data_IF_798420433645
#
_entry.id   IF_798420433645
#
_cell.length_a   1.000
_cell.length_b   1.000
_cell.length_c   1.000
_cell.angle_alpha   90.00
_cell.angle_beta   90.00
_cell.angle_gamma   90.00
#
_symmetry.space_group_name_H-M   'P 1'
#
loop_
_entity.id
_entity.type
_entity.pdbx_description
1 polymer ?
#
# COMPACT_ATOMS: atom_id res chain seq x y z
N UNK A 1 1.22 -20.84 -0.07
CA UNK A 1 2.68 -20.97 -0.32
C UNK A 1 3.38 -19.34 -0.10
N UNK A 2 4.94 -19.51 0.61
CA UNK A 2 5.26 -18.02 1.29
C UNK A 2 5.09 -17.45 -0.17
N UNK A 3 5.48 -15.60 0.93
CA UNK A 3 5.70 -15.19 -0.21
C UNK A 3 7.32 -14.61 -0.32
N UNK A 4 7.71 -14.82 -1.53
CA UNK A 4 8.63 -14.68 -2.18
C UNK A 4 9.06 -13.90 -3.82
N UNK A 5 9.80 -13.32 -3.73
CA UNK A 5 10.39 -12.34 -4.71
C UNK A 5 11.87 -12.55 -5.65
N UNK A 6 11.96 -12.75 -6.65
CA UNK A 6 12.61 -13.02 -7.82
C UNK A 6 13.81 -11.91 -7.12
N UNK A 7 14.96 -11.83 -7.39
CA UNK A 7 15.93 -10.78 -6.97
C UNK A 7 16.09 -9.95 -8.52
N UNK A 8 15.60 -10.63 -9.74
CA UNK A 8 16.10 -10.13 -11.12
C UNK A 8 14.69 -9.07 -11.05
N UNK A 9 13.74 -9.34 -10.27
CA UNK A 9 12.43 -8.59 -10.56
C UNK A 9 12.59 -7.11 -9.81
N UNK A 10 13.34 -6.98 -8.70
CA UNK A 10 13.45 -5.98 -7.63
C UNK A 10 14.31 -5.14 -7.73
N UNK A 11 13.80 -3.53 -8.25
CA UNK A 11 14.41 -2.14 -8.42
C UNK A 11 14.97 -2.00 -6.99
N UNK A 12 16.12 -0.56 -6.96
CA UNK A 12 16.52 -0.18 -6.02
C UNK A 12 15.24 0.56 -5.16
N UNK A 13 14.22 1.02 -5.65
CA UNK A 13 13.14 1.27 -4.71
C UNK A 13 12.59 0.13 -3.77
N UNK A 14 12.22 -1.14 -4.53
CA UNK A 14 11.85 -2.41 -4.06
C UNK A 14 12.58 -2.36 -2.48
N UNK A 15 14.04 -2.45 -2.90
CA UNK A 15 15.20 -2.68 -1.79
C UNK A 15 14.84 -1.68 -0.81
N UNK A 16 14.76 -0.58 -0.64
CA UNK A 16 14.40 0.46 0.16
C UNK A 16 13.39 0.34 0.92
N UNK A 17 11.85 -0.24 0.34
CA UNK A 17 11.10 -0.74 0.81
C UNK A 17 11.31 -1.98 2.09
N UNK A 18 12.11 -3.11 1.36
CA UNK A 18 12.45 -4.24 2.42
C UNK A 18 12.99 -4.06 3.34
N UNK A 19 14.28 -2.97 3.10
CA UNK A 19 15.05 -2.89 4.72
C UNK A 19 14.43 -1.82 5.40
N UNK A 20 13.21 -1.42 5.25
CA UNK A 20 12.79 -0.38 6.14
C UNK A 20 13.52 1.19 5.91
N UNK A 21 13.52 1.30 4.76
CA UNK A 21 14.55 2.73 4.77
C UNK A 21 13.71 3.51 3.86
N UNK A 22 12.52 4.06 4.69
CA UNK A 22 11.75 5.19 4.47
C UNK A 22 11.59 5.72 5.33
N UNK A 23 11.80 7.72 5.12
CA UNK A 23 11.68 8.59 5.78
C UNK A 23 13.06 9.46 5.75
N UNK A 24 12.88 10.09 7.46
CA UNK A 24 13.95 10.73 7.61
C UNK A 24 14.90 10.19 7.88
N UNK A 25 15.87 9.41 6.66
CA UNK A 25 16.89 8.70 6.44
C UNK A 25 18.14 8.65 7.45
N UNK A 26 17.71 7.51 8.17
CA UNK A 26 19.76 7.61 9.11
C UNK A 26 21.31 7.53 8.50
N UNK A 27 22.03 7.71 9.13
CA UNK A 27 23.44 8.37 7.92
C UNK A 27 23.56 6.74 7.12
N UNK A 28 23.60 5.34 8.00
CA UNK A 28 23.09 4.38 7.72
C UNK A 28 22.74 4.08 6.14
N UNK A 29 21.35 4.20 6.11
CA UNK A 29 20.53 4.04 4.97
C UNK A 29 20.74 5.03 3.63
N UNK A 30 21.71 6.21 4.14
CA UNK A 30 21.99 7.34 2.93
C UNK A 30 23.48 5.86 2.48
N UNK A 31 23.87 5.53 2.67
CA UNK A 31 25.33 4.98 2.31
C UNK A 31 24.70 3.73 1.56
N UNK A 32 23.82 3.08 2.12
CA UNK A 32 23.06 1.69 1.44
C UNK A 32 22.41 2.32 0.16
N UNK A 33 22.32 3.32 0.29
CA UNK A 33 21.69 3.62 -1.23
C UNK A 33 22.66 4.00 -2.34
N UNK A 34 23.60 4.90 -1.37
CA UNK A 34 25.22 5.07 -2.65
C UNK A 34 25.44 3.54 -2.98
N UNK A 35 25.39 2.36 -2.14
CA UNK A 35 25.85 0.93 -2.58
C UNK A 35 25.06 0.89 -3.85
N UNK A 36 24.14 0.75 -3.55
CA UNK A 36 22.81 0.49 -4.34
C UNK A 36 22.66 1.53 -5.85
N UNK A 37 23.03 2.32 -5.59
CA UNK A 37 23.13 3.29 -7.03
C UNK A 37 24.80 2.92 -7.27
N UNK A 38 25.81 2.53 -7.11
CA UNK A 38 27.21 2.07 -7.57
C UNK A 38 26.70 0.91 -8.40
N UNK A 39 25.68 0.02 -7.51
CA UNK A 39 25.49 -1.29 -8.50
C UNK A 39 24.58 -1.35 -9.71
N UNK A 40 23.76 -0.26 -9.93
CA UNK A 40 22.97 0.33 -10.59
C UNK A 40 21.85 -1.19 -11.20
N UNK A 41 21.76 -1.75 -12.21
CA UNK A 41 20.68 -2.72 -12.15
C UNK A 41 20.66 -3.92 -12.03
N UNK A 42 22.28 -4.10 -11.41
CA UNK A 42 22.32 -5.79 -10.89
C UNK A 42 22.67 -5.33 -9.63
N UNK A 43 21.65 -5.14 -8.23
CA UNK A 43 21.60 -5.23 -7.14
C UNK A 43 20.91 -6.51 -6.80
N UNK A 44 22.22 -7.37 -5.58
CA UNK A 44 22.38 -8.42 -5.44
C UNK A 44 22.05 -8.87 -3.73
N UNK A 45 22.23 -10.00 -3.37
CA UNK A 45 22.03 -9.53 -1.71
C UNK A 45 23.39 -9.94 -1.12
N UNK A 46 24.42 -10.92 -2.31
CA UNK A 46 25.60 -10.90 -1.97
C UNK A 46 26.36 -8.94 -1.98
N UNK A 47 25.90 -8.68 -3.29
CA UNK A 47 26.61 -7.62 -3.22
C UNK A 47 26.37 -6.31 -2.31
N UNK A 48 25.37 -6.18 -1.85
CA UNK A 48 24.59 -5.25 -0.71
C UNK A 48 25.63 -5.93 0.49
N UNK A 49 25.71 -6.75 0.82
CA UNK A 49 26.38 -7.43 1.94
C UNK A 49 28.01 -7.08 1.44
N UNK A 50 28.64 -7.17 0.60
CA UNK A 50 29.73 -6.94 0.71
C UNK A 50 29.69 -5.03 0.44
N UNK A 51 29.33 -4.71 -0.21
CA UNK A 51 29.12 -3.30 -0.02
C UNK A 51 29.04 -2.60 1.26
N UNK A 52 28.07 -3.15 2.20
CA UNK A 52 28.08 -2.74 3.61
C UNK A 52 29.47 -2.62 4.30
N UNK A 53 29.64 -3.84 4.18
CA UNK A 53 31.49 -4.78 4.75
C UNK A 53 32.26 -3.58 4.54
N UNK A 54 32.70 -3.15 3.08
CA UNK A 54 33.58 -2.32 2.87
C UNK A 54 33.37 -1.13 3.27
N UNK A 55 32.16 -0.59 2.99
CA UNK A 55 31.40 1.00 3.75
C UNK A 55 32.73 1.96 4.83
N UNK A 56 32.62 2.73 4.90
CA UNK A 56 33.21 3.60 6.22
C UNK A 56 31.85 3.67 7.39
N UNK A 57 30.88 2.99 6.97
CA UNK A 57 30.00 3.06 8.11
C UNK A 57 30.10 2.65 9.32
N UNK A 58 30.50 3.20 10.43
CA UNK A 58 30.44 2.38 11.82
C UNK A 58 29.77 1.40 12.32
N UNK A 59 30.85 0.20 12.94
CA UNK A 59 30.11 -1.16 12.68
C UNK A 59 28.68 -1.18 13.23
N UNK A 60 28.68 -0.54 13.84
CA UNK A 60 27.20 -1.15 15.02
C UNK A 60 25.94 -0.62 13.52
N UNK A 61 26.32 0.34 13.05
CA UNK A 61 25.73 0.66 12.04
C UNK A 61 25.43 -0.15 10.41
N UNK A 62 26.31 -0.76 10.62
CA UNK A 62 26.65 -2.31 9.54
C UNK A 62 26.01 -3.53 9.85
N UNK A 63 26.04 -3.10 11.36
CA UNK A 63 25.22 -4.28 12.26
C UNK A 63 23.91 -4.45 11.64
N UNK A 64 23.04 -2.80 11.97
CA UNK A 64 22.36 -2.85 11.88
C UNK A 64 21.51 -3.29 10.63
N UNK A 65 22.26 -2.45 8.98
CA UNK A 65 22.26 -2.65 7.78
C UNK A 65 22.46 -4.29 7.67
N UNK A 66 23.15 -5.16 8.01
CA UNK A 66 22.83 -6.21 7.71
C UNK A 66 21.56 -7.29 8.20
N UNK A 67 20.90 -6.92 9.51
CA UNK A 67 20.14 -7.24 10.29
C UNK A 67 18.70 -6.51 8.69
N UNK A 68 18.38 -5.65 8.89
CA UNK A 68 17.39 -5.14 7.43
C UNK A 68 17.97 -5.91 6.56
N UNK A 69 18.94 -6.16 6.15
CA UNK A 69 19.05 -7.11 4.32
C UNK A 69 19.12 -8.56 5.01
N UNK A 70 18.83 -9.02 6.10
CA UNK A 70 18.68 -10.73 6.59
C UNK A 70 17.18 -10.95 6.63
N UNK A 71 16.31 -9.63 7.04
CA UNK A 71 14.98 -9.55 6.89
C UNK A 71 13.99 -9.75 5.60
N UNK A 72 15.24 -8.71 4.54
CA UNK A 72 14.98 -8.53 3.09
C UNK A 72 15.26 -9.69 2.39
N UNK A 73 16.50 -10.83 2.62
CA UNK A 73 16.75 -11.70 2.23
C UNK A 73 15.52 -13.26 2.20
N UNK A 74 14.42 -13.16 3.40
CA UNK A 74 13.46 -14.15 3.60
C UNK A 74 12.45 -13.79 2.98
N UNK A 75 12.45 -13.13 1.74
CA UNK A 75 11.14 -12.56 0.87
C UNK A 75 11.77 -12.86 -0.56
N UNK A 76 13.25 -12.96 -0.66
CA UNK A 76 13.99 -13.30 -1.73
C UNK A 76 14.28 -14.27 -2.22
N UNK A 77 13.86 -15.23 -3.27
CA UNK A 77 13.85 -16.29 -3.79
C UNK A 77 14.05 -16.41 -5.39
N UNK A 78 15.64 -16.99 -6.18
CA UNK A 78 15.13 -17.01 -7.49
C UNK A 78 14.31 -17.73 -8.42
N UNK A 79 13.83 -18.69 -7.38
CA UNK A 79 12.99 -20.19 -8.15
C UNK A 79 11.39 -19.50 -8.43
N UNK A 80 11.00 -18.42 -8.18
CA UNK A 80 9.42 -17.87 -8.45
C UNK A 80 9.18 -16.40 -8.77
N UNK A 81 8.81 -16.05 -9.99
CA UNK A 81 8.27 -14.84 -10.26
C UNK A 81 7.66 -14.68 -9.94
N UNK A 82 7.44 -13.25 -9.42
CA UNK A 82 5.48 -12.69 -9.00
C UNK A 82 4.79 -12.41 -10.40
N UNK A 83 5.62 -12.36 -11.23
CA UNK A 83 4.72 -11.78 -12.54
C UNK A 83 4.24 -13.02 -13.09
N UNK A 84 4.75 -14.35 -12.97
CA UNK A 84 3.68 -15.84 -13.31
C UNK A 84 2.86 -15.52 -12.84
N UNK A 85 2.88 -15.41 -11.48
CA UNK A 85 1.15 -15.77 -11.09
C UNK A 85 0.21 -14.44 -11.52
N UNK A 86 0.89 -13.47 -11.25
CA UNK A 86 -0.24 -12.08 -11.77
C UNK A 86 -0.53 -12.38 -12.83
N UNK A 87 -1.75 -13.07 -13.61
CA UNK A 87 -2.85 -12.78 -14.76
C UNK A 87 -3.95 -12.39 -15.00
N UNK A 88 -4.76 -11.85 -15.54
CA UNK A 88 -6.17 -11.54 -15.62
C UNK A 88 -6.78 -12.95 -15.31
N UNK A 89 -7.87 -12.37 -15.37
CA UNK A 89 -9.10 -13.05 -14.34
C UNK A 89 -8.92 -13.91 -12.80
N UNK A 90 -7.69 -13.63 -12.57
CA UNK A 90 -6.87 -14.20 -11.32
C UNK A 90 -7.17 -13.59 -10.08
N UNK A 91 -7.93 -13.90 -9.52
CA UNK A 91 -7.49 -13.49 -7.58
C UNK A 91 -6.60 -13.77 -6.63
N UNK A 92 -5.84 -13.00 -6.44
CA UNK A 92 -4.55 -13.38 -5.72
C UNK A 92 -4.89 -12.69 -4.26
N UNK A 93 -4.83 -13.88 -3.22
CA UNK A 93 -4.76 -13.25 -1.62
C UNK A 93 -3.56 -13.24 -1.07
N UNK A 94 -3.11 -12.06 -0.82
CA UNK A 94 -1.91 -11.80 0.19
C UNK A 94 -1.87 -11.95 1.48
N UNK A 95 -1.60 -12.67 2.40
CA UNK A 95 -2.07 -12.70 3.66
C UNK A 95 -0.13 -12.07 4.36
N UNK A 96 -0.80 -10.99 4.91
CA UNK A 96 0.34 -10.26 6.06
C UNK A 96 0.24 -10.36 7.14
N UNK A 97 -0.81 -11.27 7.84
CA UNK A 97 -0.99 -11.25 9.15
C UNK A 97 0.40 -12.43 9.91
N UNK A 98 1.37 -12.06 10.06
CA UNK A 98 2.10 -12.94 10.61
C UNK A 98 2.64 -12.57 12.06
N UNK A 99 2.26 -13.19 12.96
CA UNK A 99 3.01 -12.88 14.45
C UNK A 99 3.97 -11.86 14.86
N UNK A 100 5.30 -12.42 13.61
CA UNK A 100 6.58 -11.97 13.73
C UNK A 100 7.27 -10.83 13.06
N UNK A 101 5.93 -10.68 11.78
CA UNK A 101 5.95 -9.62 11.03
C UNK A 101 5.66 -8.39 11.96
N UNK A 102 6.49 -6.99 12.01
CA UNK A 102 6.23 -5.52 12.18
C UNK A 102 5.53 -4.96 10.85
N UNK A 103 4.41 -4.21 11.95
CA UNK A 103 3.18 -3.26 11.25
C UNK A 103 4.36 -2.90 10.44
N UNK A 104 5.06 -2.27 9.81
CA UNK A 104 5.98 -1.49 9.10
C UNK A 104 6.60 -1.77 8.54
N UNK A 105 6.91 -3.28 8.65
CA UNK A 105 7.54 -4.34 7.72
C UNK A 105 6.54 -5.12 6.66
N UNK A 106 5.32 -5.25 7.51
CA UNK A 106 4.34 -5.30 6.55
C UNK A 106 3.77 -4.34 5.58
N UNK A 107 3.91 -3.09 5.69
CA UNK A 107 3.68 -1.97 5.10
C UNK A 107 4.94 -2.03 3.96
N UNK A 108 5.77 -2.16 3.84
CA UNK A 108 6.77 -2.12 3.03
C UNK A 108 6.88 -3.34 2.00
N UNK A 109 6.13 -4.16 2.54
CA UNK A 109 6.25 -5.20 1.52
C UNK A 109 4.81 -5.05 0.65
N UNK A 110 3.52 -4.45 1.57
CA UNK A 110 2.41 -4.03 0.98
C UNK A 110 2.67 -3.13 -0.46
N UNK A 111 3.55 -1.94 -0.17
CA UNK A 111 4.09 -1.34 -1.57
C UNK A 111 4.93 -1.49 -2.52
N UNK A 112 6.10 -3.02 -2.19
CA UNK A 112 7.16 -3.72 -2.80
C UNK A 112 5.66 -4.67 -3.65
N UNK A 113 4.98 -4.87 -2.85
CA UNK A 113 3.51 -6.33 -3.88
C UNK A 113 2.74 -4.96 -4.78
N UNK A 114 2.55 -3.96 -4.27
CA UNK A 114 1.86 -3.22 -5.33
C UNK A 114 2.65 -2.73 -6.26
N UNK A 115 3.69 -2.32 -6.49
CA UNK A 115 4.61 -1.83 -7.65
C UNK A 115 4.99 -2.82 -8.42
N UNK A 116 5.63 -4.10 -7.87
CA UNK A 116 5.58 -5.34 -9.04
C UNK A 116 4.08 -5.98 -9.47
N UNK A 117 3.45 -5.67 -8.54
CA UNK A 117 1.63 -6.26 -9.43
C UNK A 117 1.26 -5.16 -10.61
N UNK A 118 1.81 -4.02 -10.23
CA UNK A 118 1.39 -2.70 -11.60
C UNK A 118 2.39 -2.69 -12.44
N UNK A 119 3.34 -3.54 -12.52
CA UNK A 119 4.49 -3.26 -13.25
C UNK A 119 4.07 -4.55 -13.98
N UNK A 120 3.61 -5.91 -13.56
CA UNK A 120 2.87 -7.18 -14.50
C UNK A 120 2.39 -6.92 -15.74
N UNK A 121 3.05 -7.51 -16.77
CA UNK A 121 2.64 -7.53 -17.91
C UNK A 121 2.44 -8.76 -18.86
N UNK A 122 1.27 -9.21 -19.50
CA UNK A 122 1.21 -10.25 -20.46
C UNK A 122 1.64 -9.79 -21.64
N UNK A 123 2.56 -10.55 -22.57
CA UNK A 123 3.06 -10.80 -23.68
C UNK A 123 3.39 -8.89 -23.88
N UNK A 124 4.05 -8.56 -22.91
CA UNK A 124 4.65 -6.84 -23.00
C UNK A 124 3.55 -5.75 -22.96
N UNK A 125 2.01 -6.16 -22.56
CA UNK A 125 1.30 -5.29 -22.74
C UNK A 125 0.95 -5.11 -21.27
N UNK A 126 0.25 -3.94 -21.23
CA UNK A 126 0.02 -3.99 -19.30
C UNK A 126 -2.38 -4.01 -19.74
N UNK A 127 -2.47 -4.70 -18.22
CA UNK A 127 -3.47 -4.89 -18.24
C UNK A 127 -4.10 -4.07 -17.27
N UNK A 128 -5.61 -3.92 -17.09
CA UNK A 128 -6.19 -3.48 -15.65
C UNK A 128 -6.19 -4.54 -14.83
N UNK A 129 -5.54 -3.49 -13.31
CA UNK A 129 -5.99 -4.53 -12.32
C UNK A 129 -6.39 -3.80 -11.12
N UNK A 130 -6.67 -4.33 -9.94
CA UNK A 130 -7.84 -3.93 -9.03
C UNK A 130 -6.24 -4.53 -8.10
N UNK A 131 -6.49 -3.33 -7.11
CA UNK A 131 -5.83 -3.86 -5.43
C UNK A 131 -6.70 -3.68 -4.49
N UNK A 132 -6.87 -4.03 -3.65
CA UNK A 132 -7.70 -4.03 -2.59
C UNK A 132 -6.54 -4.45 -1.08
N UNK A 133 -6.73 -3.27 -0.24
CA UNK A 133 -5.96 -3.02 0.92
C UNK A 133 -7.10 -3.21 2.00
N UNK A 134 -7.21 -4.25 1.97
CA UNK A 134 -8.45 -4.54 3.46
C UNK A 134 -7.49 -4.38 4.72
N UNK A 135 -8.41 -4.08 5.38
CA UNK A 135 -7.92 -3.31 7.16
C UNK A 135 -7.07 -2.91 7.11
N UNK A 136 -6.53 -1.70 6.41
CA UNK A 136 -5.46 -0.67 6.29
C UNK A 136 -5.02 -0.16 7.75
N UNK A 137 -5.87 -0.21 8.11
CA UNK A 137 -5.87 0.79 9.42
C UNK A 137 -5.29 0.18 10.28
N UNK A 138 -4.58 -1.44 10.22
CA UNK A 138 -3.46 -2.31 10.76
C UNK A 138 -1.91 -1.95 10.77
N UNK A 139 -2.01 -1.35 9.38
CA UNK A 139 -0.65 -1.17 8.79
C UNK A 139 -0.19 0.08 8.65
N UNK A 140 -1.45 1.34 8.27
CA UNK A 140 -0.97 2.60 8.25
C UNK A 140 -0.65 3.47 9.69
N UNK A 141 0.48 3.02 10.10
CA UNK A 141 0.90 3.94 11.57
C UNK A 141 1.99 4.74 11.54
N UNK A 142 3.28 4.35 10.62
CA UNK A 142 4.47 5.34 10.17
C UNK A 142 4.10 5.94 9.01
N UNK A 143 3.93 7.92 9.40
CA UNK A 143 4.13 9.05 8.37
C UNK A 143 4.66 8.60 7.22
N UNK A 144 5.92 8.10 7.53
CA UNK A 144 7.12 7.45 6.49
C UNK A 144 6.74 6.86 5.44
N UNK A 145 6.64 5.98 5.75
CA UNK A 145 6.01 4.97 5.02
C UNK A 145 4.58 5.22 4.21
N UNK A 146 3.61 6.06 5.10
CA UNK A 146 2.45 6.62 4.41
C UNK A 146 2.70 7.42 3.22
N UNK A 147 4.06 8.34 3.54
CA UNK A 147 4.27 9.41 2.56
C UNK A 147 4.68 8.40 1.53
N UNK A 148 5.79 7.53 1.09
CA UNK A 148 5.91 6.45 -0.12
C UNK A 148 4.72 5.33 -0.48
N UNK A 149 3.65 4.89 0.18
CA UNK A 149 2.42 4.76 -0.35
C UNK A 149 1.60 5.72 -0.89
N UNK A 150 1.80 6.75 -0.95
CA UNK A 150 1.09 7.81 -1.06
C UNK A 150 1.47 8.17 -2.67
N UNK A 151 2.99 8.15 -2.53
CA UNK A 151 3.66 8.33 -3.75
C UNK A 151 3.06 7.42 -4.97
N UNK A 152 3.17 5.92 -4.60
CA UNK A 152 3.28 5.02 -5.19
C UNK A 152 1.59 5.01 -5.92
N UNK A 153 0.94 5.52 -5.12
CA UNK A 153 -0.90 5.06 -4.98
C UNK A 153 -1.07 6.57 -6.30
N UNK A 154 0.01 7.52 -6.42
CA UNK A 154 -0.21 8.49 -7.55
C UNK A 154 0.19 8.14 -8.65
N UNK A 155 0.68 7.61 -8.76
CA UNK A 155 1.79 6.71 -10.52
C UNK A 155 0.44 5.07 -10.65
N UNK A 156 0.28 4.56 -9.90
CA UNK A 156 -0.82 3.84 -10.32
C UNK A 156 -1.83 3.78 -11.09
N UNK A 157 -2.72 4.97 -11.37
CA UNK A 157 -3.65 5.31 -12.22
C UNK A 157 -2.53 5.63 -13.40
N UNK A 158 -1.71 5.83 -14.09
CA UNK A 158 -0.75 5.77 -15.35
C UNK A 158 -0.17 4.07 -15.22
N UNK A 159 -0.57 3.79 -14.45
CA UNK A 159 0.08 2.08 -15.11
C UNK A 159 -1.22 1.00 -15.22
N UNK A 160 -2.53 1.69 -15.12
CA UNK A 160 -3.66 1.31 -15.38
C UNK A 160 -4.12 0.12 -14.23
N UNK A 161 -3.69 0.46 -12.78
CA UNK A 161 -4.26 0.03 -11.60
C UNK A 161 -5.22 0.93 -10.90
N UNK A 162 -6.28 0.20 -10.27
CA UNK A 162 -7.33 0.94 -9.50
C UNK A 162 -6.87 0.64 -8.20
N UNK A 163 -7.24 1.07 -6.93
CA UNK A 163 -7.10 0.72 -5.76
C UNK A 163 -7.92 1.13 -4.84
N UNK A 164 -8.01 -0.14 -4.04
CA UNK A 164 -9.18 -0.18 -2.89
C UNK A 164 -8.96 -0.23 -1.37
N UNK A 165 -9.19 0.77 -0.99
CA UNK A 165 -8.69 0.71 0.71
C UNK A 165 -9.74 0.86 1.34
N UNK A 166 -9.70 -0.52 1.98
CA UNK A 166 -10.56 -0.41 2.87
C UNK A 166 -10.47 -0.52 4.83
N UNK A 167 -11.22 -0.18 5.76
CA UNK A 167 -10.57 0.41 7.16
C UNK A 167 -11.78 0.18 8.48
N UNK A 168 -11.89 0.39 9.16
CA UNK A 168 -12.85 0.36 10.04
C UNK A 168 -12.52 1.15 11.13
N UNK A 169 -10.86 1.93 10.97
CA UNK A 169 -10.94 3.43 11.96
C UNK A 169 -10.47 4.40 10.84
N UNK A 170 -11.43 5.29 10.24
CA UNK A 170 -11.05 6.10 9.28
C UNK A 170 -9.91 7.26 9.91
N UNK A 171 -9.73 7.59 10.86
CA UNK A 171 -8.82 8.66 11.27
C UNK A 171 -6.99 8.19 11.22
N UNK A 172 -7.26 6.55 11.10
CA UNK A 172 -5.88 6.24 10.66
C UNK A 172 -5.29 6.58 9.08
N UNK A 173 -6.73 6.40 8.28
CA UNK A 173 -6.73 6.75 6.72
C UNK A 173 -5.97 8.43 6.78
N UNK A 174 -4.66 8.46 6.27
CA UNK A 174 -4.06 9.94 5.71
C UNK A 174 -5.17 10.71 4.57
N UNK A 175 -5.33 12.09 5.40
CA UNK A 175 -6.58 12.99 4.97
C UNK A 175 -5.77 12.83 2.89
N UNK A 176 -4.61 12.68 2.90
CA UNK A 176 -3.74 12.88 1.63
C UNK A 176 -4.37 11.92 0.77
N UNK A 177 -4.85 10.68 1.57
CA UNK A 177 -4.86 9.11 0.32
C UNK A 177 -6.25 9.28 -0.08
N UNK A 178 -7.02 10.11 1.43
CA UNK A 178 -8.82 9.86 0.89
C UNK A 178 -8.91 11.11 0.14
N UNK A 179 -8.00 12.57 -0.02
CA UNK A 179 -7.96 13.38 -1.55
C UNK A 179 -7.46 12.72 -2.61
N UNK A 180 -7.30 11.65 -2.55
CA UNK A 180 -6.82 11.01 -4.13
C UNK A 180 -7.97 10.23 -4.31
N UNK A 181 -8.80 10.08 -4.15
CA UNK A 181 -10.29 8.84 -4.08
C UNK A 181 -10.98 9.31 -5.36
N UNK A 182 -11.17 8.53 -5.64
CA UNK A 182 -12.45 8.80 -6.99
C UNK A 182 -14.15 8.61 -6.60
N UNK A 183 -14.15 7.87 -5.74
CA UNK A 183 -15.04 7.56 -4.68
C UNK A 183 -15.04 7.19 -3.51
N UNK A 184 -15.95 7.21 -2.06
CA UNK A 184 -15.88 7.23 -0.85
C UNK A 184 -16.96 7.02 -0.37
N UNK A 185 -17.04 5.36 -0.01
CA UNK A 185 -18.19 4.59 0.78
C UNK A 185 -17.91 4.72 1.74
N UNK A 186 -19.04 5.14 2.75
CA UNK A 186 -19.08 5.24 4.40
C UNK A 186 -20.99 4.26 4.43
N UNK A 187 -20.25 3.70 5.37
CA UNK A 187 -21.11 2.84 6.06
C UNK A 187 -21.34 3.24 7.48
N UNK A 188 -22.19 2.78 8.33
CA UNK A 188 -22.64 2.96 9.48
C UNK A 188 -21.17 3.22 10.56
N UNK A 189 -21.67 4.47 11.27
CA UNK A 189 -20.68 5.07 12.22
C UNK A 189 -21.74 6.05 12.92
N UNK A 190 -21.10 6.06 14.62
CA UNK A 190 -21.35 7.15 15.46
C UNK A 190 -20.25 8.33 15.83
N UNK A 191 -19.31 7.72 15.44
CA UNK A 191 -18.24 9.21 15.58
C UNK A 191 -18.25 10.60 14.76
N UNK A 192 -18.49 11.45 15.77
CA UNK A 192 -18.23 12.82 14.65
C UNK A 192 -16.79 13.18 14.38
N UNK A 193 -16.23 12.69 15.34
CA UNK A 193 -14.48 12.57 15.06
C UNK A 193 -14.01 12.31 13.46
N UNK A 194 -14.95 10.94 13.01
CA UNK A 194 -14.43 10.03 12.10
C UNK A 194 -15.45 10.73 11.05
N UNK A 195 -16.46 11.62 10.89
CA UNK A 195 -16.88 11.96 9.83
C UNK A 195 -16.15 13.26 9.78
N UNK A 196 -15.87 14.03 10.55
CA UNK A 196 -14.89 15.43 10.86
C UNK A 196 -13.68 15.04 10.29
N UNK A 197 -12.89 14.04 9.99
CA UNK A 197 -12.05 13.32 9.40
C UNK A 197 -12.06 13.56 8.15
N UNK A 198 -12.76 12.66 7.40
CA UNK A 198 -13.54 12.68 5.90
C UNK A 198 -13.40 13.59 5.80
N UNK A 199 -14.29 14.54 6.06
CA UNK A 199 -14.99 15.67 5.66
C UNK A 199 -13.89 16.98 5.19
N UNK A 200 -12.70 17.03 6.22
CA UNK A 200 -11.14 17.76 5.69
C UNK A 200 -11.41 17.22 3.98
N UNK A 201 -11.14 16.12 4.61
CA UNK A 201 -10.05 15.88 2.73
C UNK A 201 -11.38 16.03 1.55
N UNK A 202 -12.35 16.14 1.42
CA UNK A 202 -13.30 16.25 1.02
C UNK A 202 -14.71 16.96 1.28
N UNK A 203 -14.75 18.17 0.49
CA UNK A 203 -16.03 19.30 1.40
C UNK A 203 -17.12 18.90 0.33
N UNK A 204 -17.35 17.53 -0.56
CA UNK A 204 -18.80 17.61 -1.19
C UNK A 204 -19.48 16.82 0.10
N UNK A 205 -18.94 16.18 0.70
CA UNK A 205 -19.42 15.38 1.92
C UNK A 205 -19.74 16.49 3.08
N UNK A 206 -19.78 17.22 2.93
CA UNK A 206 -20.23 18.66 3.92
C UNK A 206 -21.86 18.52 4.27
N UNK A 207 -22.53 17.88 3.29
CA UNK A 207 -23.78 17.66 3.83
C UNK A 207 -24.50 16.34 4.42
N UNK A 208 -23.57 15.55 5.02
CA UNK A 208 -23.27 14.20 5.78
C UNK A 208 -23.30 15.08 7.46
N UNK A 209 -24.18 14.65 8.39
CA UNK A 209 -24.15 14.99 9.96
C UNK A 209 -23.80 13.10 10.51
N UNK A 210 -23.00 13.76 12.12
CA UNK A 210 -23.42 12.69 12.19
C UNK A 210 -24.82 11.83 12.97
N UNK A 211 -25.89 12.78 12.68
CA UNK A 211 -27.04 11.88 12.77
C UNK A 211 -27.20 11.01 11.79
N UNK A 212 -27.20 12.12 10.67
CA UNK A 212 -27.67 10.87 9.15
C UNK A 212 -26.36 9.94 9.26
N UNK A 213 -25.65 9.52 9.57
CA UNK A 213 -24.19 8.36 9.82
C UNK A 213 -24.97 7.53 10.36
N UNK A 214 -25.77 7.81 11.55
CA UNK A 214 -25.78 6.87 12.93
C UNK A 214 -26.94 6.22 12.94
N UNK A 215 -28.14 6.74 11.83
CA UNK A 215 -28.98 6.35 11.58
C UNK A 215 -29.02 5.64 10.07
N UNK A 216 -27.79 4.83 9.57
CA UNK A 216 -27.91 3.93 8.91
C UNK A 216 -27.87 2.91 9.11
N UNK A 217 -28.94 1.93 8.67
CA UNK A 217 -29.75 0.69 8.78
C UNK A 217 -28.58 -0.36 8.13
N UNK A 218 -28.16 -1.67 8.69
CA UNK A 218 -27.50 -2.68 8.26
C UNK A 218 -27.57 -2.55 6.70
N UNK A 219 -26.16 -2.54 5.68
CA UNK A 219 -26.15 -2.75 4.38
C UNK A 219 -27.15 -1.48 3.32
N UNK A 220 -26.76 -0.17 4.85
CA UNK A 220 -26.92 1.58 3.80
C UNK A 220 -25.13 1.58 3.94
N UNK A 221 -25.88 2.80 2.69
CA UNK A 221 -23.70 3.45 3.09
C UNK A 221 -24.60 4.79 2.41
N UNK A 222 -23.82 5.85 2.61
CA UNK A 222 -23.18 6.78 1.68
C UNK A 222 -22.22 6.74 0.96
N UNK A 223 -22.15 7.02 -0.32
CA UNK A 223 -21.32 7.02 -1.57
C UNK A 223 -21.09 8.65 -2.38
N UNK A 224 -20.04 8.91 -2.08
CA UNK A 224 -19.77 10.18 -2.93
C UNK A 224 -18.99 9.48 -3.97
N UNK A 225 -19.29 9.79 -5.52
CA UNK A 225 -18.22 9.95 -6.61
C UNK A 225 -18.05 10.65 -7.72
N UNK A 226 -16.90 11.08 -7.66
CA UNK A 226 -16.70 12.13 -8.73
C UNK A 226 -16.26 11.49 -9.97
N UNK A 227 -16.71 10.21 -10.36
CA UNK A 227 -16.79 9.91 -11.49
C UNK A 227 -17.77 9.04 -12.04
N UNK A 228 -19.03 8.91 -11.25
CA UNK A 228 -20.53 9.01 -11.53
C UNK A 228 -21.01 9.44 -12.87
N UNK A 229 -22.16 9.02 -13.73
CA UNK A 229 -22.58 9.63 -14.67
C UNK A 229 -23.68 10.45 -14.14
N UNK A 230 -24.60 10.09 -13.08
CA UNK A 230 -24.94 11.15 -12.16
C UNK A 230 -24.61 11.76 -11.28
N UNK A 231 -24.83 13.22 -11.72
CA UNK A 231 -24.07 14.19 -10.94
C UNK A 231 -24.46 14.36 -9.67
N UNK A 232 -25.21 13.46 -9.09
CA UNK A 232 -26.12 13.79 -7.48
C UNK A 232 -25.03 13.17 -6.71
N UNK A 233 -24.02 12.56 -7.23
CA UNK A 233 -23.25 11.68 -6.43
C UNK A 233 -21.61 12.35 -6.60
N UNK A 234 -21.62 13.23 -7.30
CA UNK A 234 -20.29 14.10 -7.36
C UNK A 234 -20.65 15.48 -6.51
N UNK A 235 -21.82 16.07 -6.56
CA UNK A 235 -22.72 17.10 -5.68
C UNK A 235 -21.97 16.88 -4.37
N UNK A 236 -22.68 15.71 -4.11
CA UNK A 236 -22.80 14.74 -2.39
C UNK A 236 -23.02 13.27 -2.23
N UNK A 237 -22.84 13.62 -1.12
CA UNK A 237 -22.92 11.66 -0.92
C UNK A 237 -24.52 11.49 -1.13
N UNK A 238 -24.68 10.18 -2.19
CA UNK A 238 -25.81 9.69 -1.97
C UNK A 238 -26.50 8.52 -1.27
N UNK A 239 -27.31 8.33 -0.22
CA UNK A 239 -27.57 7.21 0.43
C UNK A 239 -28.05 6.28 -0.73
N UNK A 240 -27.37 4.98 -0.32
CA UNK A 240 -27.43 3.66 -1.16
C UNK A 240 -27.42 2.82 -0.53
N UNK A 241 -28.45 1.45 -0.92
CA UNK A 241 -28.57 0.01 -0.18
C UNK A 241 -27.76 -0.71 -0.72
N UNK A 242 -26.97 -1.34 -0.28
CA UNK A 242 -25.82 -2.84 -0.50
C UNK A 242 -27.29 -3.80 -0.91
N UNK A 243 -26.45 -4.72 -1.90
CA UNK A 243 -27.36 -5.85 -1.90
C UNK A 243 -26.91 -6.70 -0.78
N UNK A 244 -27.52 -7.45 -0.51
CA UNK A 244 -27.44 -8.89 0.63
C UNK A 244 -26.62 -9.61 0.04
N UNK A 245 -25.58 -10.29 0.84
CA UNK A 245 -24.94 -11.30 1.31
C UNK A 245 -24.87 -12.29 -0.16
N UNK A 246 -24.23 -13.29 -0.35
CA UNK A 246 -24.55 -14.13 -1.65
C UNK A 246 -23.97 -15.17 -0.89
N UNK A 247 -22.94 -14.83 0.57
CA UNK A 247 -22.20 -16.40 0.57
C UNK A 247 -22.83 -16.47 2.14
N UNK A 248 -22.69 -17.48 3.00
CA UNK A 248 -23.32 -17.92 3.97
C UNK A 248 -21.92 -17.82 4.93
N UNK A 249 -21.75 -17.34 6.09
CA UNK A 249 -21.48 -17.51 6.94
C UNK A 249 -21.16 -18.87 7.72
#
# INVERSE_FOLDING_TARGET
RPLQFSASELKASHWKFLMGAVGNQATYIRQIMRIMKAMRDDITLEGLRAGIDASSVPDHLKELARMRLDLAAEYINDGTSLTEVVRPGRLIIVDLRDEFIEKDEALGLFVVLLQLFADARIDGRSFNKLVVFDEAHKYIESPDLVAGLIEVVREMRHKGVSIMVASQDPPSVPVSLIELSSQIIMHKFNSPAWLKHIQKANAALGNLTPERMALLKAGEAYVWSSKATDESFSKGAVKLRCRPRVTQH
#
